data_IF_240031936118
#
_entry.id   IF_240031936118
#
_cell.length_a   1.000
_cell.length_b   1.000
_cell.length_c   1.000
_cell.angle_alpha   90.00
_cell.angle_beta   90.00
_cell.angle_gamma   90.00
#
_symmetry.space_group_name_H-M   'P 1'
#
loop_
_entity.id
_entity.type
_entity.pdbx_description
1 polymer ?
#
# COMPACT_ATOMS: atom_id res chain seq x y z
N UNK A 1 -5.07 -14.82 -3.73
CA UNK A 1 -4.91 -14.01 -2.43
C UNK A 1 -4.97 -12.55 -2.52
N UNK A 2 -5.38 -11.50 -2.05
CA UNK A 2 -5.82 -10.44 -1.90
C UNK A 2 -4.38 -9.67 -1.73
N UNK A 3 -3.95 -8.66 -2.15
CA UNK A 3 -3.03 -7.51 -1.45
C UNK A 3 -2.89 -7.22 0.00
N UNK A 4 -4.33 -6.80 0.58
CA UNK A 4 -4.17 -6.38 1.72
C UNK A 4 -4.21 -7.89 2.77
N UNK A 5 -4.66 -8.98 2.06
CA UNK A 5 -3.93 -10.43 3.46
C UNK A 5 -2.86 -10.47 3.52
N UNK A 6 -1.95 -10.37 2.01
CA UNK A 6 -0.68 -10.56 1.92
C UNK A 6 -0.24 -9.65 2.87
N UNK A 7 -0.33 -8.60 3.01
CA UNK A 7 0.21 -7.66 3.98
C UNK A 7 0.16 -7.86 5.84
N UNK A 8 -1.43 -8.58 5.34
CA UNK A 8 -1.68 -9.04 6.88
C UNK A 8 -1.15 -9.98 7.46
N UNK A 9 -0.52 -10.87 6.70
CA UNK A 9 0.10 -12.27 6.89
C UNK A 9 1.09 -11.79 7.47
N UNK A 10 1.92 -10.90 6.37
CA UNK A 10 3.42 -10.97 7.34
C UNK A 10 3.96 -9.66 7.80
N UNK A 11 2.52 -9.47 8.93
CA UNK A 11 2.79 -7.88 9.91
C UNK A 11 3.90 -8.50 10.93
N UNK A 12 4.06 -7.39 11.31
CA UNK A 12 5.33 -7.29 12.17
C UNK A 12 5.08 -6.90 13.63
N UNK A 13 4.71 -7.51 14.30
CA UNK A 13 4.33 -6.49 15.84
C UNK A 13 5.38 -5.72 16.54
N UNK A 14 6.57 -6.67 16.49
CA UNK A 14 7.93 -6.14 16.68
C UNK A 14 8.88 -4.44 15.63
N UNK A 15 8.25 -4.47 14.79
CA UNK A 15 8.78 -3.18 14.11
C UNK A 15 7.73 -2.83 13.58
N UNK A 16 6.02 -2.75 14.01
CA UNK A 16 5.16 -1.84 14.03
C UNK A 16 5.25 -1.07 15.07
N UNK A 17 6.24 -1.30 16.72
CA UNK A 17 6.12 -0.51 17.76
C UNK A 17 7.00 0.79 17.53
N UNK A 18 8.52 0.65 17.15
CA UNK A 18 9.19 1.47 16.28
C UNK A 18 8.42 2.30 15.42
N UNK A 19 7.90 1.67 14.81
CA UNK A 19 7.32 2.94 13.51
C UNK A 19 6.29 3.44 13.74
N UNK A 20 5.27 2.89 15.16
CA UNK A 20 4.26 4.03 15.30
C UNK A 20 5.10 5.06 16.47
N UNK A 21 5.71 4.91 16.97
CA UNK A 21 6.14 5.77 17.46
C UNK A 21 7.12 6.86 16.92
N UNK A 22 7.63 6.89 16.08
CA UNK A 22 8.40 7.67 14.92
C UNK A 22 7.46 8.44 14.48
N UNK A 23 5.91 7.94 14.56
CA UNK A 23 5.07 9.33 13.61
C UNK A 23 3.91 9.70 15.04
N UNK A 24 4.54 9.29 16.10
CA UNK A 24 4.38 9.91 17.50
C UNK A 24 2.78 9.03 17.75
N UNK A 25 2.47 8.10 17.89
CA UNK A 25 1.33 6.91 17.54
C UNK A 25 0.15 7.76 16.84
N UNK A 26 0.44 8.97 16.31
CA UNK A 26 -0.82 8.90 15.40
C UNK A 26 -1.26 7.97 14.79
N UNK A 27 -0.56 6.72 13.94
CA UNK A 27 -1.12 5.79 13.05
C UNK A 27 -0.63 4.45 13.06
N UNK A 28 -1.53 3.54 13.44
CA UNK A 28 -0.84 2.04 13.71
C UNK A 28 -0.45 1.44 12.37
N UNK A 29 0.52 0.76 12.52
CA UNK A 29 1.53 -0.02 11.53
C UNK A 29 1.55 -1.47 11.96
N UNK A 30 1.40 -2.34 10.48
CA UNK A 30 1.69 -3.65 10.19
C UNK A 30 3.31 -4.03 10.66
N UNK A 31 4.29 -2.99 10.68
CA UNK A 31 5.46 -3.17 10.75
C UNK A 31 6.73 -3.59 9.30
N UNK A 32 5.79 -3.19 8.54
CA UNK A 32 6.51 -3.64 6.78
C UNK A 32 7.18 -2.24 6.62
N UNK A 33 8.60 -2.32 6.86
CA UNK A 33 9.72 -1.49 5.83
C UNK A 33 9.45 -1.79 4.96
N UNK A 34 9.95 0.04 4.09
CA UNK A 34 9.47 0.17 2.70
C UNK A 34 10.21 -1.22 1.58
N UNK A 35 11.56 -1.70 2.12
CA UNK A 35 11.97 -3.02 1.06
C UNK A 35 10.93 -4.08 1.37
N UNK A 36 10.34 -4.53 2.76
CA UNK A 36 9.48 -5.60 2.58
C UNK A 36 8.31 -5.38 2.14
N UNK A 37 7.71 -4.38 2.21
CA UNK A 37 6.24 -3.51 0.91
C UNK A 37 6.90 -3.83 -0.44
N UNK A 38 7.48 -3.43 -0.70
CA UNK A 38 7.89 -3.01 -2.09
C UNK A 38 8.47 -4.74 -2.77
N UNK A 39 8.88 -5.60 -1.71
CA UNK A 39 8.94 -7.51 -1.86
C UNK A 39 7.48 -7.56 -2.08
N UNK A 40 6.52 -7.60 -1.52
CA UNK A 40 5.15 -7.98 -1.38
C UNK A 40 4.39 -7.07 -2.47
N UNK A 41 4.39 -6.02 -2.98
CA UNK A 41 3.38 -5.40 -3.66
C UNK A 41 3.53 -5.72 -4.97
N UNK A 42 5.16 -6.29 -5.80
CA UNK A 42 5.73 -6.30 -6.92
C UNK A 42 4.94 -7.10 -7.65
N UNK A 43 4.15 -7.96 -7.32
CA UNK A 43 3.74 -8.98 -8.47
C UNK A 43 2.27 -8.76 -9.03
N UNK A 44 1.54 -7.60 -7.25
CA UNK A 44 0.15 -7.11 -7.71
C UNK A 44 0.45 -5.75 -8.23
N UNK A 45 1.46 -5.11 -8.46
CA UNK A 45 1.91 -3.78 -9.21
C UNK A 45 1.85 -4.06 -10.70
N UNK A 46 2.71 -5.42 -10.81
CA UNK A 46 2.37 -5.50 -12.49
C UNK A 46 1.08 -6.04 -12.74
N UNK A 47 0.51 -6.69 -12.18
CA UNK A 47 -0.54 -7.26 -12.91
C UNK A 47 -1.35 -5.90 -12.57
N UNK A 48 -2.01 -5.03 -11.94
CA UNK A 48 -2.36 -3.81 -12.40
C UNK A 48 -2.10 -2.79 -13.79
N UNK A 49 -1.16 -2.96 -13.65
CA UNK A 49 -0.05 -2.43 -14.77
C UNK A 49 -0.71 -2.59 -16.56
N UNK A 50 -1.30 -4.35 -16.13
CA UNK A 50 -1.34 -4.95 -17.40
C UNK A 50 -2.97 -4.28 -17.50
N UNK A 51 -3.55 -4.26 -16.83
CA UNK A 51 -5.19 -3.55 -16.72
C UNK A 51 -5.26 -1.84 -17.55
N UNK A 52 -4.51 -1.22 -17.30
CA UNK A 52 -4.13 0.07 -17.78
C UNK A 52 -5.24 1.13 -17.34
N UNK A 53 -6.13 0.79 -16.40
CA UNK A 53 -6.92 1.51 -15.92
C UNK A 53 -6.58 1.00 -14.22
N UNK A 54 -7.11 2.58 -13.67
CA UNK A 54 -6.76 3.05 -12.29
C UNK A 54 -8.33 2.44 -11.66
N UNK A 55 -7.99 1.42 -10.61
CA UNK A 55 -8.90 1.16 -9.59
C UNK A 55 -9.20 2.24 -8.48
N UNK A 56 -9.73 3.07 -8.53
CA UNK A 56 -10.59 4.18 -7.59
C UNK A 56 -11.20 3.23 -7.01
N UNK A 57 -11.43 2.02 -6.31
CA UNK A 57 -12.29 1.59 -5.16
C UNK A 57 -11.66 1.03 -4.18
N UNK A 58 -10.12 0.17 -4.86
CA UNK A 58 -8.92 0.07 -4.39
C UNK A 58 -7.97 0.98 -3.61
N UNK A 59 -8.18 2.32 -4.28
CA UNK A 59 -7.41 3.19 -3.68
C UNK A 59 -7.91 3.76 -2.15
N UNK A 60 -9.19 4.21 -3.00
CA UNK A 60 -9.83 4.85 -1.58
C UNK A 60 -10.49 3.10 -0.84
N UNK A 61 -10.82 2.24 -0.67
CA UNK A 61 -10.01 1.26 0.51
C UNK A 61 -8.87 1.26 1.43
N UNK A 62 -7.97 1.42 0.17
CA UNK A 62 -7.01 1.36 1.26
C UNK A 62 -6.56 2.63 1.67
N UNK A 63 -6.71 3.60 1.65
CA UNK A 63 -6.94 5.29 2.45
C UNK A 63 -8.03 5.01 3.80
N UNK A 64 -9.26 4.15 3.71
CA UNK A 64 -10.41 3.68 4.96
C UNK A 64 -9.48 2.76 5.80
N UNK A 65 -8.45 1.88 5.72
CA UNK A 65 -7.82 1.59 6.54
C UNK A 65 -6.89 1.54 7.38
N UNK A 66 -6.83 1.74 9.14
CA UNK A 66 -5.99 2.24 9.70
C UNK A 66 -4.95 2.19 9.69
N UNK A 67 -3.94 1.45 9.06
CA UNK A 67 -2.31 1.11 8.88
C UNK A 67 -1.90 1.95 7.91
N UNK A 68 -0.53 2.62 8.11
CA UNK A 68 -0.11 3.26 7.61
C UNK A 68 0.55 2.92 6.19
N UNK A 69 0.72 1.81 5.92
CA UNK A 69 1.30 0.80 4.86
C UNK A 69 0.14 0.62 3.74
N UNK A 70 -1.02 0.55 4.16
CA UNK A 70 -2.14 0.85 3.24
C UNK A 70 -1.96 2.01 2.23
N UNK A 71 -1.80 3.35 3.17
CA UNK A 71 -1.96 4.14 1.75
C UNK A 71 -1.00 4.51 1.37
N UNK A 72 0.10 3.99 1.97
CA UNK A 72 1.65 3.73 1.11
C UNK A 72 1.95 3.06 -0.12
N UNK A 73 0.73 1.70 -0.02
CA UNK A 73 0.40 1.01 -1.00
C UNK A 73 -0.53 1.64 -1.97
N UNK A 74 -1.25 2.49 -1.20
CA UNK A 74 -2.24 3.24 -2.30
C UNK A 74 -1.14 4.26 -3.07
N UNK A 75 -0.41 5.03 -3.13
CA UNK A 75 0.11 5.98 -3.04
C UNK A 75 1.88 4.96 -4.19
N UNK A 76 2.08 3.99 -4.22
CA UNK A 76 3.05 3.43 -4.38
C UNK A 76 2.29 2.39 -6.21
N UNK A 77 1.06 2.47 -6.17
CA UNK A 77 -0.21 1.90 -6.68
C UNK A 77 -0.58 2.87 -7.58
N UNK A 78 -0.74 4.16 -7.29
CA UNK A 78 -1.28 5.54 -8.00
C UNK A 78 0.35 5.78 -8.98
N UNK A 79 1.22 5.71 -8.19
CA UNK A 79 3.21 6.29 -9.25
C UNK A 79 2.92 4.88 -9.80
N UNK A 80 2.96 4.35 -9.81
CA UNK A 80 2.84 2.64 -10.84
C UNK A 80 2.16 2.98 -12.06
N UNK A 81 0.92 3.45 -11.77
CA UNK A 81 0.11 3.62 -12.79
C UNK A 81 -0.06 5.87 -13.47
N UNK A 82 0.52 6.40 -12.92
CA UNK A 82 0.84 7.43 -13.60
C UNK A 82 0.88 7.39 -15.40
N UNK A 83 1.35 6.44 -15.93
CA UNK A 83 1.24 6.87 -16.67
C UNK A 83 0.18 6.75 -18.09
N UNK A 84 -1.41 6.32 -16.96
CA UNK A 84 -2.45 5.70 -17.39
C UNK A 84 -3.50 6.46 -16.71
N UNK A 85 -2.92 7.74 -15.53
CA UNK A 85 -3.56 8.81 -15.43
C UNK A 85 -4.10 9.51 -16.42
N UNK A 86 -5.20 9.33 -16.80
CA UNK A 86 -5.46 10.54 -17.80
C UNK A 86 -6.67 11.69 -17.10
N UNK A 87 -5.70 12.37 -16.77
CA UNK A 87 -6.57 14.22 -16.27
C UNK A 87 -6.81 14.35 -17.72
N UNK A 88 -8.29 14.20 -17.72
CA UNK A 88 -9.03 15.41 -18.38
C UNK A 88 -8.27 16.68 -18.90
N UNK A 89 -8.45 17.43 -19.70
CA UNK A 89 -7.97 17.98 -20.34
C UNK A 89 -9.35 19.03 -20.70
#
# INVERSE_FOLDING_TARGET
>A
MNIIDVFYINKSEENAIPMSAYLKNNFPFLGLPRPKRNELQKTFIKEVKKRKEIDWSFVFKCWDLPEREFQYLAADYLLAMKSYTTFPK
#
